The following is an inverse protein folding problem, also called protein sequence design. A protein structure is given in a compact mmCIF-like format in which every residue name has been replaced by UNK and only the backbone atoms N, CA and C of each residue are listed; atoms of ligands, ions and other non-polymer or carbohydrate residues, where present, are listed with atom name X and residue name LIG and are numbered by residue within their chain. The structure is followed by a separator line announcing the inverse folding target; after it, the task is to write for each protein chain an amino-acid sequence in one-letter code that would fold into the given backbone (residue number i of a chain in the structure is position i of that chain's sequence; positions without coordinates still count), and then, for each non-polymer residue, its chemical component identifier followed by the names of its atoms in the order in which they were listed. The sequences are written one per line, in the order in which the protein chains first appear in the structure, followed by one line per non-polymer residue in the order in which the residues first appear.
data_IF_969311654684
#
_entry.id   IF_969311654684
#
_cell.length_a   1.000
_cell.length_b   1.000
_cell.length_c   1.000
_cell.angle_alpha   90.00
_cell.angle_beta   90.00
_cell.angle_gamma   90.00
#
_symmetry.space_group_name_H-M   'P 1'
#
loop_
_entity.id
_entity.type
_entity.pdbx_description
1 polymer ?
#
# COMPACT_ATOMS: atom_id res chain seq x y z
N UNK A 1 24.57 51.57 -3.31
CA UNK A 1 22.86 51.13 -2.61
C UNK A 1 22.07 50.85 -3.65
N UNK A 2 21.61 50.00 -3.89
CA UNK A 2 21.05 49.34 -5.07
C UNK A 2 19.03 49.82 -5.02
N UNK A 3 18.69 50.71 -5.77
CA UNK A 3 17.87 51.45 -5.78
C UNK A 3 15.98 50.57 -5.40
N UNK A 4 15.97 50.82 -3.83
CA UNK A 4 14.57 50.28 -3.31
C UNK A 4 12.99 49.83 -4.54
N UNK A 5 13.10 51.13 -4.93
CA UNK A 5 11.97 50.82 -6.32
C UNK A 5 11.61 49.54 -7.03
N UNK A 6 13.43 49.44 -7.77
CA UNK A 6 13.44 48.23 -8.67
C UNK A 6 13.91 46.60 -7.90
N UNK A 7 13.69 46.37 -6.37
CA UNK A 7 13.35 45.31 -5.56
C UNK A 7 12.08 45.07 -5.46
N UNK A 8 11.04 46.47 -5.43
CA UNK A 8 9.86 46.26 -5.50
C UNK A 8 9.11 45.86 -6.49
N UNK A 9 9.69 46.23 -7.85
CA UNK A 9 9.44 45.88 -9.11
C UNK A 9 9.66 44.69 -9.53
N UNK A 10 10.74 43.86 -8.82
CA UNK A 10 11.37 42.65 -9.15
C UNK A 10 10.23 41.96 -8.86
N UNK A 11 10.19 42.37 -7.53
CA UNK A 11 8.93 41.05 -6.18
C UNK A 11 7.70 40.86 -7.25
N UNK A 12 7.08 42.30 -7.71
CA UNK A 12 5.72 42.38 -8.26
C UNK A 12 5.54 42.27 -9.63
N UNK A 13 6.75 42.31 -10.56
CA UNK A 13 6.74 41.09 -11.52
C UNK A 13 6.98 39.24 -11.66
N UNK A 14 7.22 38.88 -10.64
CA UNK A 14 7.18 37.52 -10.25
C UNK A 14 5.68 36.92 -9.67
N UNK A 15 4.81 37.89 -8.88
CA UNK A 15 3.68 37.21 -8.83
C UNK A 15 2.61 37.23 -9.46
N UNK A 16 3.33 37.66 -10.65
CA UNK A 16 1.71 37.94 -11.82
C UNK A 16 1.23 36.27 -12.38
N UNK A 17 1.30 35.15 -12.33
CA UNK A 17 1.81 34.07 -13.10
C UNK A 17 1.42 33.09 -12.27
N UNK A 18 0.58 33.06 -11.59
CA UNK A 18 0.23 31.96 -10.44
C UNK A 18 -0.73 31.43 -9.63
N UNK A 19 -1.24 30.33 -9.45
CA UNK A 19 -2.44 29.51 -9.44
C UNK A 19 -2.54 28.92 -7.87
N UNK A 20 -3.50 28.19 -7.17
CA UNK A 20 -4.14 28.21 -5.78
C UNK A 20 -4.62 26.83 -4.74
N UNK A 21 -4.18 25.97 -5.49
CA UNK A 21 -5.24 24.75 -4.63
C UNK A 21 -4.53 24.16 -3.76
N UNK A 22 -3.58 24.75 -2.95
CA UNK A 22 -2.76 24.22 -1.60
C UNK A 22 -2.45 25.07 -0.50
N UNK A 23 -3.37 26.22 0.06
CA UNK A 23 -2.32 27.13 0.89
C UNK A 23 -2.80 26.61 2.44
N UNK A 24 -3.96 25.46 3.35
CA UNK A 24 -4.08 24.67 4.36
C UNK A 24 -2.85 24.41 4.38
N UNK A 25 -2.75 23.03 3.78
CA UNK A 25 -1.92 22.25 3.63
C UNK A 25 -0.36 22.53 3.95
N UNK A 26 -0.18 23.66 2.81
CA UNK A 26 1.13 24.42 3.59
C UNK A 26 1.59 24.78 4.61
N UNK A 27 0.71 25.76 4.89
CA UNK A 27 0.56 26.76 6.43
C UNK A 27 1.19 25.45 7.48
N UNK A 28 0.13 24.34 7.70
CA UNK A 28 0.16 23.19 8.41
C UNK A 28 1.84 22.68 8.27
N UNK A 29 2.48 22.41 7.10
CA UNK A 29 3.61 21.94 6.66
C UNK A 29 4.71 22.82 7.36
N UNK A 30 4.52 24.17 7.62
CA UNK A 30 5.21 25.83 8.30
C UNK A 30 5.18 25.85 9.76
N UNK A 31 4.68 24.78 10.60
CA UNK A 31 4.16 24.67 11.86
C UNK A 31 2.97 25.42 12.24
N UNK A 32 2.29 25.79 11.05
CA UNK A 32 0.86 26.17 12.42
C UNK A 32 -0.10 24.82 12.47
N UNK A 33 -0.93 25.58 13.81
CA UNK A 33 -1.43 24.75 13.74
C UNK A 33 -2.83 24.57 12.92
N UNK A 34 -3.95 23.78 13.36
CA UNK A 34 -4.83 23.89 12.02
C UNK A 34 -5.82 24.92 12.12
N UNK A 35 -5.56 25.91 13.58
CA UNK A 35 -6.73 26.66 13.74
C UNK A 35 -6.18 28.16 13.25
N UNK A 36 -4.63 28.19 13.45
CA UNK A 36 -4.11 29.50 13.22
C UNK A 36 -3.83 29.59 11.58
N UNK A 37 -4.09 28.66 10.97
CA UNK A 37 -3.41 28.25 9.40
C UNK A 37 -5.00 29.12 8.85
N UNK A 38 -6.22 28.71 9.92
CA UNK A 38 -7.88 29.06 9.56
C UNK A 38 -8.10 30.17 9.52
N UNK A 39 -7.21 30.96 10.55
CA UNK A 39 -7.39 32.32 11.30
C UNK A 39 -7.03 32.94 10.38
N UNK A 40 -5.74 33.14 9.79
CA UNK A 40 -5.47 33.71 8.76
C UNK A 40 -6.04 33.60 7.48
N UNK A 41 -6.08 32.93 7.30
CA UNK A 41 -7.24 32.91 5.81
C UNK A 41 -8.21 33.76 5.88
N UNK A 42 -9.18 33.61 7.09
CA UNK A 42 -10.31 34.26 7.49
C UNK A 42 -10.04 35.86 7.61
N UNK A 43 -8.58 36.13 8.51
CA UNK A 43 -8.10 37.54 8.42
C UNK A 43 -7.93 38.20 7.25
N UNK A 44 -7.40 37.03 6.29
CA UNK A 44 -7.00 37.87 4.96
C UNK A 44 -8.71 38.20 3.93
N UNK A 45 -9.59 37.29 4.38
CA UNK A 45 -10.63 37.60 3.37
C UNK A 45 -12.01 38.49 4.04
N UNK A 46 -11.50 38.86 5.45
CA UNK A 46 -12.10 39.93 5.87
C UNK A 46 -11.79 41.17 5.69
N UNK A 47 -10.72 41.18 5.69
CA UNK A 47 -9.90 42.47 5.06
C UNK A 47 -9.84 43.01 3.34
N UNK A 48 -10.35 41.82 2.95
CA UNK A 48 -10.30 41.78 1.63
C UNK A 48 -8.84 42.21 1.17
N UNK A 49 -7.62 41.30 1.79
CA UNK A 49 -6.88 41.43 1.25
C UNK A 49 -5.74 40.51 0.77
N UNK A 50 -6.82 39.34 -0.13
CA UNK A 50 -6.97 38.91 -0.99
C UNK A 50 -8.27 38.36 -1.43
N UNK A 51 -8.61 37.83 -2.67
CA UNK A 51 -9.52 37.18 -3.01
C UNK A 51 -9.56 35.74 -3.62
N UNK A 52 -10.48 35.26 -2.71
CA UNK A 52 -10.39 33.62 -3.15
C UNK A 52 -11.87 33.31 -4.15
N UNK A 53 -11.23 32.70 -5.02
CA UNK A 53 -12.19 32.38 -6.11
C UNK A 53 -12.45 30.82 -5.53
N UNK A 54 -13.91 30.43 -5.30
CA UNK A 54 -13.62 28.49 -4.86
C UNK A 54 -14.08 27.93 -6.45
N UNK A 55 -13.11 27.37 -7.19
CA UNK A 55 -13.84 25.81 -8.13
C UNK A 55 -14.00 24.55 -7.65
N UNK A 56 -15.24 24.36 -7.68
CA UNK A 56 -15.94 23.18 -7.76
C UNK A 56 -14.87 22.39 -8.28
N UNK A 57 -14.50 21.03 -7.90
CA UNK A 57 -13.85 19.71 -8.51
C UNK A 57 -12.78 19.24 -8.20
N UNK A 58 -12.72 18.01 -7.12
CA UNK A 58 -11.98 17.06 -6.83
C UNK A 58 -13.12 16.14 -6.18
N UNK A 59 -12.94 14.90 -7.34
CA UNK A 59 -13.12 13.26 -7.16
C UNK A 59 -11.11 13.00 -7.11
N UNK A 60 -11.19 12.30 -5.77
CA UNK A 60 -10.25 11.70 -5.61
C UNK A 60 -9.79 9.97 -5.94
N UNK A 61 -8.81 10.04 -6.76
CA UNK A 61 -8.24 8.63 -7.26
C UNK A 61 -6.57 8.61 -6.21
N UNK A 62 -6.70 7.45 -5.70
CA UNK A 62 -5.42 7.25 -4.60
C UNK A 62 -4.34 6.57 -5.29
N UNK A 63 -3.39 7.16 -5.51
CA UNK A 63 -1.95 6.23 -5.67
C UNK A 63 -0.91 6.90 -4.68
N UNK A 64 -0.03 5.33 -4.25
CA UNK A 64 1.25 5.53 -3.08
C UNK A 64 2.04 6.27 -3.17
N UNK A 65 2.46 6.96 -2.12
CA UNK A 65 3.77 7.33 -1.57
C UNK A 65 5.18 6.19 -1.62
N UNK A 66 5.84 6.52 -2.47
CA UNK A 66 7.57 6.44 -2.28
C UNK A 66 8.06 6.75 -2.87
N UNK A 67 8.95 8.10 -2.93
CA UNK A 67 10.68 7.80 -3.20
C UNK A 67 11.32 9.11 -2.93
N UNK A 68 12.26 9.42 -2.04
CA UNK A 68 13.16 10.66 -1.89
C UNK A 68 13.66 11.22 -2.98
N UNK A 69 14.45 12.75 -2.16
CA UNK A 69 14.79 13.51 -2.61
C UNK A 69 14.37 14.76 -4.00
N UNK A 70 13.19 15.70 -3.63
CA UNK A 70 13.10 16.77 -3.55
C UNK A 70 13.99 17.68 -3.36
N UNK A 71 15.14 18.27 -4.05
CA UNK A 71 16.11 19.74 -3.74
C UNK A 71 15.05 21.01 -3.12
N UNK A 72 16.00 21.49 -2.22
CA UNK A 72 15.50 22.56 -1.13
C UNK A 72 15.12 23.74 -2.15
N UNK A 73 14.97 23.38 -3.67
CA UNK A 73 15.25 25.03 -4.31
C UNK A 73 13.46 24.98 -5.13
N UNK A 74 12.67 23.92 -4.93
CA UNK A 74 11.60 24.13 -5.42
C UNK A 74 10.29 24.78 -4.24
N UNK A 75 10.66 25.70 -3.28
CA UNK A 75 9.59 25.86 -2.56
C UNK A 75 8.99 27.10 -2.77
N UNK A 76 8.86 27.70 -3.69
CA UNK A 76 8.15 29.30 -3.68
C UNK A 76 6.42 29.36 -3.17
N UNK A 77 5.98 29.78 -2.55
CA UNK A 77 4.72 30.28 -1.57
C UNK A 77 4.06 31.57 -2.56
N UNK A 78 2.32 31.24 -2.42
CA UNK A 78 1.89 32.12 -3.46
C UNK A 78 0.57 33.22 -2.64
N UNK A 79 0.78 34.14 -2.36
CA UNK A 79 -0.13 35.37 -2.07
C UNK A 79 -0.32 36.43 -2.44
N UNK A 80 -1.74 36.84 -3.46
CA UNK A 80 -1.63 38.10 -4.21
C UNK A 80 -2.23 38.89 -3.24
N UNK A 81 -1.56 39.82 -2.99
CA UNK A 81 -2.24 41.12 -1.80
C UNK A 81 -2.73 41.89 -2.65
N UNK A 82 -3.91 42.30 -2.53
CA UNK A 82 -4.77 43.00 -3.36
C UNK A 82 -4.47 44.72 -3.15
N UNK A 83 -5.09 45.53 -3.87
CA UNK A 83 -4.31 47.10 -4.46
C UNK A 83 -4.80 48.01 -2.69
N UNK A 84 -5.87 47.57 -1.90
CA UNK A 84 -6.37 47.85 -1.01
C UNK A 84 -4.81 47.01 0.10
N UNK A 85 -4.72 46.29 0.31
CA UNK A 85 -3.41 45.58 1.38
C UNK A 85 -2.29 46.10 1.04
N UNK A 86 -1.83 46.47 -0.54
CA UNK A 86 -0.56 47.25 -0.75
C UNK A 86 -0.45 48.65 0.03
N UNK A 87 -1.76 49.32 -0.56
CA UNK A 87 -2.03 50.81 0.46
C UNK A 87 -1.55 50.95 1.81
N UNK A 88 -2.38 49.53 2.82
CA UNK A 88 -2.21 49.68 4.21
C UNK A 88 -1.24 49.02 4.65
N UNK A 89 -0.26 48.11 3.94
CA UNK A 89 1.49 48.17 4.40
C UNK A 89 2.46 49.19 3.81
N UNK A 90 1.80 50.15 3.15
CA UNK A 90 3.04 51.21 2.73
C UNK A 90 2.36 52.45 3.82
N UNK A 91 1.10 52.43 4.00
CA UNK A 91 0.46 53.74 5.43
C UNK A 91 1.58 53.04 6.53
N UNK A 92 1.11 51.93 7.34
CA UNK A 92 1.54 50.63 8.43
C UNK A 92 3.22 50.82 8.08
N UNK A 93 3.98 51.05 7.17
CA UNK A 93 5.37 51.07 7.26
C UNK A 93 5.77 50.23 9.06
N UNK A 94 5.86 51.00 9.85
CA UNK A 94 6.89 50.91 10.63
C UNK A 94 5.84 50.25 11.68
N UNK A 95 4.67 49.84 11.69
CA UNK A 95 4.32 48.41 12.24
C UNK A 95 4.80 47.35 11.39
N UNK A 96 5.12 47.02 10.11
CA UNK A 96 5.72 45.90 9.77
C UNK A 96 6.70 45.52 9.77
N UNK A 97 8.26 47.08 9.74
CA UNK A 97 9.49 47.06 10.37
C UNK A 97 9.50 46.70 11.63
N UNK A 98 8.69 47.09 12.54
CA UNK A 98 8.44 46.49 14.20
C UNK A 98 8.36 45.25 14.20
N UNK A 99 7.48 44.39 13.31
CA UNK A 99 7.12 43.27 13.40
C UNK A 99 8.55 42.17 12.66
N UNK A 100 8.72 42.80 11.73
CA UNK A 100 10.20 41.90 10.66
C UNK A 100 11.46 41.94 11.81
N UNK A 101 11.59 43.17 12.77
CA UNK A 101 12.42 43.69 13.40
C UNK A 101 12.76 42.33 14.78
N UNK A 102 11.36 42.27 15.52
CA UNK A 102 10.85 41.47 16.41
C UNK A 102 10.92 40.08 15.97
N UNK A 103 10.31 39.50 14.88
CA UNK A 103 10.43 38.50 14.51
C UNK A 103 12.08 38.08 13.96
N UNK A 104 12.96 38.76 13.58
CA UNK A 104 14.25 38.64 13.02
C UNK A 104 14.85 38.33 14.67
N UNK A 105 14.58 38.93 15.50
CA UNK A 105 15.21 39.03 16.76
C UNK A 105 14.99 37.55 17.48
N UNK A 106 13.81 37.29 17.26
CA UNK A 106 13.10 35.70 17.57
C UNK A 106 14.02 34.62 17.04
N UNK A 107 13.78 34.82 15.73
CA UNK A 107 14.45 33.62 15.02
C UNK A 107 15.82 33.77 15.01
N UNK A 108 16.55 34.77 14.74
CA UNK A 108 18.01 34.52 14.83
C UNK A 108 18.58 34.61 16.01
N UNK A 109 18.34 34.92 17.56
CA UNK A 109 18.75 34.89 18.51
C UNK A 109 18.08 34.12 19.52
N UNK A 110 16.94 33.99 19.71
CA UNK A 110 15.87 33.36 21.03
C UNK A 110 15.90 31.74 20.43
N UNK A 111 15.85 32.04 19.25
CA UNK A 111 15.29 30.18 18.77
C UNK A 111 16.36 29.19 18.63
N UNK A 112 17.87 29.57 18.08
CA UNK A 112 19.12 29.36 17.95
C UNK A 112 19.67 29.18 19.59
N UNK A 113 19.43 30.00 20.49
CA UNK A 113 19.74 29.73 21.81
C UNK A 113 19.22 28.70 22.37
N UNK A 114 17.57 29.15 22.45
CA UNK A 114 16.86 27.44 23.11
C UNK A 114 17.16 26.18 22.51
N UNK A 115 17.81 26.28 20.97
CA UNK A 115 18.19 25.05 20.31
C UNK A 115 19.51 24.33 20.95
N UNK A 116 20.34 25.80 21.05
CA UNK A 116 21.59 25.08 21.67
C UNK A 116 21.61 24.53 23.36
N UNK A 117 20.18 25.00 24.06
CA UNK A 117 19.91 24.85 25.55
C UNK A 117 19.34 23.61 25.69
N UNK A 118 18.64 23.26 24.65
CA UNK A 118 18.02 21.92 24.38
C UNK A 118 18.72 21.10 23.92
N UNK A 119 20.02 21.46 23.10
CA UNK A 119 20.93 20.48 22.76
C UNK A 119 21.80 20.03 24.13
N UNK A 120 22.69 21.10 24.72
CA UNK A 120 23.39 21.09 25.93
C UNK A 120 22.63 19.88 27.04
N UNK A 121 21.37 20.02 27.51
CA UNK A 121 20.44 19.26 28.19
C UNK A 121 20.59 17.96 27.90
N UNK A 122 20.38 17.69 26.66
CA UNK A 122 20.31 16.40 26.21
C UNK A 122 21.36 15.70 25.87
N UNK A 123 22.50 16.56 25.70
CA UNK A 123 24.00 16.00 26.01
C UNK A 123 24.23 15.49 27.60
N UNK A 124 24.11 16.41 28.08
CA UNK A 124 24.62 16.29 29.46
C UNK A 124 23.72 15.43 30.83
N UNK A 125 22.65 14.99 30.00
CA UNK A 125 22.02 13.90 30.97
C UNK A 125 22.46 12.16 29.98
N UNK A 126 23.52 11.45 30.70
CA UNK A 126 23.88 10.10 30.70
C UNK A 126 22.65 9.18 30.50
N UNK A 127 22.01 9.38 30.97
CA UNK A 127 20.85 8.51 31.78
C UNK A 127 19.03 8.92 30.29
N UNK A 128 19.26 9.75 29.42
CA UNK A 128 18.46 9.64 28.22
C UNK A 128 18.55 8.84 27.60
N UNK A 129 19.71 8.12 26.71
CA UNK A 129 20.16 6.67 25.75
C UNK A 129 20.46 5.74 26.18
N UNK A 130 19.57 5.05 27.04
CA UNK A 130 19.95 3.80 27.82
C UNK A 130 18.68 2.81 27.70
N UNK A 131 17.51 3.15 27.81
CA UNK A 131 16.34 2.01 28.25
C UNK A 131 16.41 0.90 26.71
N UNK A 132 17.64 -0.21 27.05
CA UNK A 132 17.66 -1.15 26.91
C UNK A 132 15.98 -1.61 26.25
N UNK A 133 15.88 -1.55 24.97
CA UNK A 133 14.61 -1.56 24.03
C UNK A 133 14.28 -3.35 24.46
N UNK A 134 13.35 -3.59 25.23
CA UNK A 134 13.37 -4.64 25.59
C UNK A 134 12.86 -5.56 24.27
N UNK A 135 13.14 -6.89 23.54
CA UNK A 135 12.98 -7.30 22.43
C UNK A 135 11.98 -8.57 23.15
N UNK A 136 11.40 -8.87 21.95
CA UNK A 136 11.01 -10.49 22.30
C UNK A 136 11.15 -11.47 20.98
N UNK A 137 11.39 -12.36 21.03
CA UNK A 137 11.73 -13.54 20.02
C UNK A 137 10.16 -14.01 19.70
N UNK A 138 9.32 -14.24 18.92
CA UNK A 138 7.89 -14.82 18.64
C UNK A 138 8.07 -15.69 17.23
N UNK A 139 7.64 -16.65 17.50
CA UNK A 139 7.30 -18.53 16.10
C UNK A 139 5.99 -18.16 15.80
N UNK A 140 6.00 -18.62 14.16
CA UNK A 140 5.03 -18.76 13.83
C UNK A 140 4.91 -20.41 13.33
N UNK A 141 3.79 -21.35 13.66
CA UNK A 141 3.51 -22.45 13.26
C UNK A 141 2.97 -22.61 12.01
N UNK A 142 3.29 -22.88 10.76
CA UNK A 142 2.58 -23.01 9.78
C UNK A 142 1.91 -24.24 9.67
N UNK A 143 0.60 -24.58 9.92
CA UNK A 143 -0.08 -26.15 9.28
C UNK A 143 -1.03 -26.23 8.17
N UNK A 144 -1.14 -27.59 7.82
CA UNK A 144 -2.29 -27.82 6.85
C UNK A 144 -3.70 -27.45 7.84
N UNK A 145 -4.58 -28.12 7.20
CA UNK A 145 -6.00 -28.04 7.39
C UNK A 145 -6.32 -29.70 8.38
N UNK A 146 -5.10 -30.52 8.30
CA UNK A 146 -5.13 -31.75 9.19
C UNK A 146 -5.06 -31.59 10.45
N UNK A 147 -4.55 -30.00 10.77
CA UNK A 147 -3.88 -29.87 12.50
C UNK A 147 -2.34 -29.58 12.28
N UNK A 148 -2.22 -29.71 13.55
CA UNK A 148 -0.71 -28.82 14.04
C UNK A 148 -0.06 -29.86 13.14
N UNK A 149 0.22 -30.73 13.27
CA UNK A 149 1.13 -31.75 12.53
C UNK A 149 1.02 -32.05 10.98
N UNK A 150 0.49 -30.94 10.40
CA UNK A 150 0.01 -31.18 9.07
C UNK A 150 1.08 -30.39 8.26
N UNK A 151 2.28 -30.38 8.76
CA UNK A 151 3.32 -29.57 7.91
C UNK A 151 3.67 -29.68 6.51
N UNK A 152 2.57 -29.01 5.52
CA UNK A 152 2.47 -28.90 4.03
C UNK A 152 3.42 -28.08 3.47
N UNK A 153 4.20 -27.22 3.96
CA UNK A 153 4.88 -26.07 3.73
C UNK A 153 6.47 -26.22 4.29
N UNK A 154 6.99 -27.32 4.69
CA UNK A 154 8.34 -27.63 5.28
C UNK A 154 9.30 -27.22 4.22
N UNK A 155 10.08 -26.21 4.53
CA UNK A 155 11.20 -25.65 3.93
C UNK A 155 10.77 -24.87 2.66
N UNK A 156 9.42 -24.94 2.75
CA UNK A 156 8.90 -23.81 0.97
C UNK A 156 8.45 -22.82 1.75
N UNK A 157 8.60 -21.17 0.97
CA UNK A 157 7.55 -20.14 1.32
C UNK A 157 8.26 -19.16 2.59
N UNK A 158 8.07 -18.56 3.11
CA UNK A 158 7.85 -17.41 3.88
C UNK A 158 6.81 -17.19 4.45
N UNK A 159 6.74 -16.56 5.89
CA UNK A 159 5.48 -15.85 7.06
C UNK A 159 6.04 -14.56 6.76
N UNK A 160 5.18 -13.51 6.80
CA UNK A 160 5.48 -12.10 6.53
C UNK A 160 4.80 -11.48 7.52
N UNK A 161 5.37 -10.65 8.55
CA UNK A 161 4.53 -10.52 9.76
C UNK A 161 4.71 -8.75 9.46
N UNK A 162 3.42 -8.12 9.45
CA UNK A 162 3.11 -6.92 9.23
C UNK A 162 3.13 -6.07 10.56
N UNK A 163 4.04 -5.21 10.82
CA UNK A 163 4.06 -4.49 11.97
C UNK A 163 4.03 -2.79 11.88
N UNK A 164 2.52 -2.01 12.25
CA UNK A 164 2.52 -1.02 11.65
C UNK A 164 2.90 -0.39 10.38
N UNK A 165 4.32 0.49 10.73
CA UNK A 165 4.94 0.72 9.55
C UNK A 165 6.00 -0.01 8.87
N UNK A 166 6.49 -1.56 9.61
CA UNK A 166 7.70 -2.27 9.57
C UNK A 166 6.89 -3.35 9.20
N UNK A 167 7.32 -3.99 7.65
CA UNK A 167 7.29 -5.68 7.41
C UNK A 167 8.36 -6.51 7.72
N UNK A 168 8.29 -8.05 8.57
CA UNK A 168 9.49 -8.80 8.67
C UNK A 168 9.11 -9.88 8.12
N UNK A 169 10.05 -10.45 7.37
CA UNK A 169 9.97 -11.63 6.95
C UNK A 169 10.86 -12.64 7.43
N UNK A 170 10.64 -14.19 7.49
CA UNK A 170 10.65 -15.34 8.05
C UNK A 170 10.35 -16.23 7.38
N UNK A 171 11.69 -17.25 6.63
CA UNK A 171 11.04 -18.56 5.89
C UNK A 171 11.16 -19.46 7.13
N UNK A 172 9.96 -20.46 6.32
CA UNK A 172 9.26 -21.49 7.05
C UNK A 172 10.26 -22.69 7.40
N UNK A 173 11.07 -23.24 8.54
CA UNK A 173 11.88 -24.33 8.67
C UNK A 173 11.54 -25.74 8.41
N UNK A 174 12.05 -26.45 8.73
CA UNK A 174 11.76 -28.39 8.79
C UNK A 174 10.80 -28.56 9.42
N UNK A 175 10.47 -27.82 10.38
CA UNK A 175 9.35 -28.69 11.11
C UNK A 175 8.41 -27.49 11.20
N UNK A 176 8.02 -26.44 9.63
CA UNK A 176 7.24 -25.60 9.57
C UNK A 176 7.10 -24.07 10.68
N UNK A 177 8.08 -23.81 11.70
CA UNK A 177 8.32 -22.76 11.79
C UNK A 177 8.81 -22.03 11.37
N UNK A 178 8.96 -20.29 11.52
CA UNK A 178 8.93 -19.30 10.97
C UNK A 178 9.17 -18.19 12.57
N UNK A 179 10.14 -17.90 13.16
CA UNK A 179 10.69 -17.33 13.84
C UNK A 179 11.55 -15.83 13.80
N UNK A 180 10.43 -14.85 14.39
CA UNK A 180 10.86 -13.28 14.15
C UNK A 180 11.24 -13.14 15.26
N UNK A 181 12.98 -12.65 15.63
CA UNK A 181 13.91 -11.84 16.19
C UNK A 181 13.64 -10.58 16.35
N UNK A 182 13.84 -10.38 17.70
CA UNK A 182 14.24 -8.65 18.25
C UNK A 182 12.72 -7.73 17.93
N UNK A 183 11.80 -8.20 18.01
CA UNK A 183 10.19 -7.39 17.74
C UNK A 183 10.50 -6.96 19.30
N UNK A 184 10.11 -5.53 18.79
CA UNK A 184 9.96 -4.40 20.18
C UNK A 184 9.03 -4.93 21.16
N UNK A 185 9.01 -4.91 22.35
CA UNK A 185 8.33 -5.25 23.37
C UNK A 185 7.13 -5.22 23.62
N UNK A 186 6.92 -3.13 22.99
CA UNK A 186 5.31 -2.68 22.73
C UNK A 186 4.57 -3.66 21.90
N UNK A 187 4.94 -4.54 21.37
CA UNK A 187 3.91 -5.38 20.32
C UNK A 187 3.37 -6.51 21.42
N UNK A 188 3.81 -6.52 22.57
CA UNK A 188 3.22 -7.71 23.53
C UNK A 188 1.87 -7.71 23.55
N UNK A 189 1.56 -8.77 23.32
CA UNK A 189 -0.21 -8.56 23.79
C UNK A 189 -1.03 -7.46 22.77
N UNK A 190 -0.27 -7.56 21.43
CA UNK A 190 -0.46 -6.96 20.51
C UNK A 190 -1.14 -7.71 19.07
N UNK A 191 -2.43 -6.60 18.73
CA UNK A 191 -2.64 -7.87 17.52
C UNK A 191 -2.15 -7.09 16.13
N UNK A 192 -1.60 -8.02 15.36
CA UNK A 192 -0.78 -8.08 14.02
C UNK A 192 -1.21 -8.90 12.70
N UNK A 193 -1.33 -8.02 11.83
CA UNK A 193 -1.56 -9.22 10.33
C UNK A 193 -0.47 -10.22 10.00
N UNK A 194 -0.53 -11.31 9.93
CA UNK A 194 0.32 -12.29 9.22
C UNK A 194 -0.04 -12.88 7.79
N UNK A 195 1.09 -12.95 6.78
CA UNK A 195 0.42 -13.90 5.60
C UNK A 195 1.39 -14.55 5.64
N UNK A 196 1.36 -15.42 4.48
CA UNK A 196 1.97 -16.47 3.71
C UNK A 196 2.53 -16.27 2.16
N UNK A 197 3.75 -15.89 2.24
CA UNK A 197 4.40 -15.88 0.81
C UNK A 197 4.95 -17.05 -0.24
N UNK A 198 4.93 -17.64 -1.01
CA UNK A 198 4.90 -19.34 -1.28
C UNK A 198 4.28 -19.30 -2.80
N UNK A 199 5.57 -19.78 -3.77
CA UNK A 199 5.23 -20.06 -5.38
C UNK A 199 3.56 -20.70 -5.43
N UNK A 200 2.94 -21.84 -4.40
CA UNK A 200 1.76 -21.92 -4.66
C UNK A 200 1.12 -20.95 -4.23
N UNK A 201 -0.30 -21.03 -4.44
CA UNK A 201 -1.46 -19.88 -3.80
C UNK A 201 -1.55 -20.30 -2.47
N UNK A 202 -1.01 -20.60 -1.40
CA UNK A 202 -1.32 -20.98 -0.24
C UNK A 202 -1.76 -19.49 0.70
N UNK A 203 -2.83 -19.23 1.89
CA UNK A 203 -2.79 -18.27 2.06
C UNK A 203 -3.67 -18.44 3.44
N UNK A 204 -3.84 -17.97 4.58
CA UNK A 204 -4.07 -18.47 5.58
C UNK A 204 -5.65 -18.45 5.71
N UNK A 205 -6.23 -19.44 6.53
CA UNK A 205 -7.64 -19.79 6.29
C UNK A 205 -8.48 -18.57 6.93
N UNK A 206 -7.93 -17.85 8.02
CA UNK A 206 -8.37 -16.84 8.38
C UNK A 206 -8.00 -15.22 8.18
N UNK A 207 -8.16 -14.46 6.88
CA UNK A 207 -7.71 -13.81 6.06
C UNK A 207 -7.64 -12.20 6.71
N UNK A 208 -8.42 -12.28 7.27
CA UNK A 208 -8.85 -11.10 8.11
C UNK A 208 -8.36 -10.94 10.04
N UNK A 209 -8.09 -12.14 10.24
CA UNK A 209 -7.34 -12.51 11.94
C UNK A 209 -6.58 -11.79 11.82
N UNK A 210 -6.62 -10.98 13.32
CA UNK A 210 -5.41 -10.32 14.02
C UNK A 210 -5.18 -11.10 14.82
N UNK A 211 -3.70 -11.71 14.61
CA UNK A 211 -3.45 -12.75 15.60
C UNK A 211 -2.40 -11.67 17.16
N UNK A 212 -2.53 -12.10 18.19
CA UNK A 212 -1.78 -11.55 19.10
C UNK A 212 -0.85 -12.30 19.55
N UNK A 213 0.30 -11.16 19.46
CA UNK A 213 1.80 -11.96 19.84
C UNK A 213 1.98 -11.68 21.25
N UNK A 214 2.45 -12.65 21.41
CA UNK A 214 2.88 -12.67 23.33
C UNK A 214 4.30 -13.54 23.27
N UNK A 215 5.19 -13.01 24.09
CA UNK A 215 6.64 -13.54 24.61
C UNK A 215 6.96 -15.13 24.81
N UNK A 216 5.20 -15.56 25.27
CA UNK A 216 5.59 -17.24 25.21
C UNK A 216 5.01 -18.00 25.04
N UNK A 217 3.75 -17.02 24.17
CA UNK A 217 3.25 -17.87 23.11
C UNK A 217 3.54 -18.06 21.60
N UNK A 218 3.37 -19.22 21.23
CA UNK A 218 3.23 -19.50 19.54
C UNK A 218 1.83 -19.31 18.81
N UNK A 219 2.09 -18.78 17.49
CA UNK A 219 1.06 -18.69 16.98
C UNK A 219 0.82 -20.18 15.78
N UNK A 220 -0.36 -20.57 15.76
CA UNK A 220 -0.58 -21.68 14.94
C UNK A 220 -1.46 -21.06 13.88
N UNK A 221 -0.78 -21.38 12.50
CA UNK A 221 -1.35 -20.54 11.25
C UNK A 221 -2.04 -21.90 10.52
N UNK A 222 -2.78 -22.07 10.35
CA UNK A 222 -3.29 -22.70 9.47
C UNK A 222 -3.80 -22.14 8.17
N UNK A 223 -2.90 -22.73 7.05
CA UNK A 223 -2.77 -22.62 5.41
C UNK A 223 -3.76 -23.45 4.66
N UNK A 224 -4.02 -23.02 3.73
CA UNK A 224 -5.09 -23.64 2.47
C UNK A 224 -4.58 -23.28 1.08
N UNK A 225 -4.74 -23.85 -0.23
CA UNK A 225 -4.50 -23.52 -1.37
C UNK A 225 -6.24 -22.49 -1.62
N UNK A 226 -5.76 -21.60 -2.09
CA UNK A 226 -6.73 -20.55 -2.68
C UNK A 226 -7.61 -20.95 -4.04
N UNK A 227 -8.51 -21.01 -5.00
CA UNK A 227 -9.52 -20.76 -5.82
C UNK A 227 -8.51 -22.14 -6.87
N UNK A 228 -8.57 -23.42 -6.26
CA UNK A 228 -7.99 -24.29 -7.14
C UNK A 228 -8.83 -25.55 -7.10
N UNK A 229 -9.88 -25.54 -6.49
CA UNK A 229 -10.94 -26.56 -6.27
C UNK A 229 -12.20 -26.67 -8.00
N UNK A 230 -11.87 -25.44 -8.54
CA UNK A 230 -12.76 -25.68 -9.96
C UNK A 230 -11.92 -24.81 -11.14
N UNK A 231 -11.81 -26.01 -11.76
CA UNK A 231 -11.95 -25.77 -13.81
C UNK A 231 -13.27 -25.26 -14.57
N UNK A 232 -13.21 -25.02 -15.01
CA UNK A 232 -14.17 -24.49 -15.68
C UNK A 232 -14.23 -23.73 -17.22
N UNK A 233 -14.93 -24.18 -18.16
CA UNK A 233 -14.82 -23.45 -19.24
C UNK A 233 -15.70 -23.63 -21.03
N UNK A 234 -16.04 -23.37 -21.82
CA UNK A 234 -16.26 -23.91 -22.71
C UNK A 234 -16.02 -23.94 -24.13
N UNK A 235 -15.87 -25.47 -24.44
CA UNK A 235 -15.63 -26.50 -25.38
C UNK A 235 -16.20 -26.07 -26.74
N UNK A 236 -15.63 -25.39 -27.59
CA UNK A 236 -16.35 -25.24 -28.92
C UNK A 236 -15.39 -25.99 -30.37
N UNK A 237 -16.46 -26.92 -31.08
CA UNK A 237 -15.76 -27.04 -32.35
C UNK A 237 -14.85 -25.99 -33.11
N UNK A 238 -13.85 -26.23 -33.82
CA UNK A 238 -12.64 -24.76 -34.40
C UNK A 238 -13.50 -24.93 -35.69
N UNK A 239 -14.13 -25.78 -36.54
CA UNK A 239 -14.85 -25.31 -37.45
C UNK A 239 -16.07 -24.75 -37.26
N UNK A 240 -17.12 -24.95 -37.07
CA UNK A 240 -18.07 -24.65 -36.54
C UNK A 240 -18.68 -23.16 -35.71
N UNK A 241 -17.43 -22.95 -34.56
CA UNK A 241 -17.70 -22.41 -33.43
C UNK A 241 -19.08 -22.75 -32.20
N UNK A 242 -19.48 -23.85 -32.65
CA UNK A 242 -20.81 -24.47 -31.95
C UNK A 242 -20.35 -25.54 -30.41
N UNK A 243 -20.57 -25.12 -29.48
CA UNK A 243 -20.53 -25.60 -28.23
C UNK A 243 -20.61 -27.73 -28.48
N UNK A 244 -19.71 -27.87 -28.12
CA UNK A 244 -19.44 -29.39 -28.50
C UNK A 244 -19.56 -30.54 -27.35
N UNK A 245 -21.20 -31.12 -27.12
CA UNK A 245 -21.62 -31.58 -26.39
C UNK A 245 -20.57 -33.15 -25.15
N UNK A 246 -20.52 -33.40 -24.52
CA UNK A 246 -20.26 -34.50 -24.03
C UNK A 246 -18.80 -35.00 -24.36
N UNK A 247 -18.03 -34.32 -24.26
CA UNK A 247 -15.73 -33.87 -24.24
C UNK A 247 -16.00 -34.18 -22.71
N UNK A 248 -15.18 -35.48 -22.42
CA UNK A 248 -14.82 -35.43 -21.47
C UNK A 248 -13.41 -34.88 -21.02
N UNK A 249 -13.58 -33.99 -19.84
CA UNK A 249 -12.62 -32.87 -19.37
C UNK A 249 -12.26 -34.13 -17.91
N UNK A 250 -10.68 -33.64 -18.17
CA UNK A 250 -10.00 -34.74 -16.93
C UNK A 250 -8.91 -34.04 -16.49
N UNK A 251 -8.53 -34.36 -15.17
CA UNK A 251 -7.35 -34.10 -14.96
C UNK A 251 -6.91 -35.65 -13.97
N UNK A 252 -5.88 -36.25 -14.45
CA UNK A 252 -5.70 -37.43 -14.00
C UNK A 252 -6.93 -38.98 -13.80
N UNK A 253 -7.31 -39.28 -12.76
CA UNK A 253 -8.53 -39.59 -12.69
C UNK A 253 -9.94 -39.68 -12.05
N UNK A 254 -10.05 -37.76 -12.23
CA UNK A 254 -11.08 -36.82 -11.78
C UNK A 254 -11.00 -36.57 -13.24
N UNK A 255 -12.72 -36.57 -13.45
CA UNK A 255 -13.08 -35.70 -15.00
C UNK A 255 -14.95 -35.68 -14.64
N UNK A 256 -15.35 -34.32 -15.74
CA UNK A 256 -16.66 -34.14 -16.08
C UNK A 256 -16.65 -34.26 -17.23
N UNK A 257 -18.16 -33.94 -18.08
CA UNK A 257 -18.32 -34.13 -19.07
C UNK A 257 -19.03 -32.44 -19.64
N UNK A 258 -18.54 -32.20 -20.78
CA UNK A 258 -19.29 -30.68 -21.18
C UNK A 258 -20.92 -31.33 -21.38
N UNK A 259 -21.68 -30.03 -21.21
CA UNK A 259 -22.87 -29.86 -21.51
C UNK A 259 -23.17 -29.80 -22.90
N UNK A 260 -24.66 -29.79 -23.35
CA UNK A 260 -25.16 -29.25 -24.65
C UNK A 260 -24.81 -27.64 -25.49
N UNK A 261 -24.42 -26.99 -24.19
CA UNK A 261 -23.71 -25.57 -24.78
C UNK A 261 -22.16 -25.89 -24.88
N UNK A 262 -21.22 -26.70 -24.80
CA UNK A 262 -19.38 -27.25 -24.94
C UNK A 262 -19.33 -26.68 -23.21
N UNK A 263 -20.59 -26.00 -21.99
CA UNK A 263 -19.78 -25.59 -20.93
C UNK A 263 -19.41 -27.01 -19.95
N UNK A 264 -18.58 -26.98 -19.09
CA UNK A 264 -17.68 -27.72 -18.33
C UNK A 264 -17.82 -27.06 -16.88
N UNK A 265 -18.00 -28.14 -16.09
CA UNK A 265 -17.57 -27.41 -14.64
C UNK A 265 -16.37 -28.79 -13.70
N UNK A 266 -15.13 -28.91 -14.01
CA UNK A 266 -14.09 -29.88 -13.13
C UNK A 266 -13.67 -29.06 -11.75
N UNK A 267 -14.59 -29.98 -11.16
CA UNK A 267 -14.48 -29.70 -9.49
C UNK A 267 -13.33 -30.36 -8.88
N UNK A 268 -12.09 -30.12 -8.40
CA UNK A 268 -10.78 -30.71 -8.14
C UNK A 268 -10.75 -31.24 -6.59
N UNK A 269 -10.82 -32.20 -6.02
CA UNK A 269 -10.61 -32.61 -4.69
C UNK A 269 -9.07 -32.36 -3.87
N UNK A 270 -9.39 -31.64 -2.78
CA UNK A 270 -8.53 -31.00 -1.91
C UNK A 270 -7.12 -32.04 -2.26
N UNK A 271 -7.14 -32.94 -2.36
CA UNK A 271 -5.47 -34.22 -2.44
C UNK A 271 -4.90 -33.90 -3.97
N UNK A 272 -5.73 -33.14 -4.89
CA UNK A 272 -5.47 -33.23 -6.23
C UNK A 272 -5.06 -31.36 -6.34
N UNK A 273 -5.68 -30.82 -5.39
CA UNK A 273 -4.96 -28.91 -5.83
C UNK A 273 -3.98 -28.87 -5.95
N UNK A 274 -3.93 -27.77 -6.96
CA UNK A 274 -2.07 -27.53 -7.29
C UNK A 274 -2.32 -26.10 -7.85
N UNK A 275 -1.39 -25.15 -8.03
CA UNK A 275 -1.00 -24.05 -8.43
C UNK A 275 -1.54 -24.24 -9.90
N UNK A 276 -0.69 -25.14 -10.53
CA UNK A 276 -1.08 -25.22 -12.30
C UNK A 276 -1.46 -27.30 -12.31
N UNK A 277 -1.95 -27.43 -13.45
CA UNK A 277 -3.12 -28.37 -13.64
C UNK A 277 -2.41 -29.19 -15.00
N UNK A 278 -3.10 -30.24 -15.59
CA UNK A 278 -2.41 -30.77 -16.59
C UNK A 278 -4.15 -31.10 -17.52
N UNK A 279 -4.56 -30.57 -18.02
CA UNK A 279 -5.97 -30.70 -18.22
C UNK A 279 -6.13 -31.65 -19.44
N UNK A 280 -6.76 -32.44 -19.98
CA UNK A 280 -6.94 -33.14 -21.11
C UNK A 280 -8.33 -33.33 -21.58
N UNK A 281 -8.54 -33.09 -22.74
CA UNK A 281 -10.09 -33.01 -23.45
C UNK A 281 -10.04 -33.93 -24.65
N UNK A 282 -11.33 -35.09 -24.58
CA UNK A 282 -11.49 -36.16 -25.20
C UNK A 282 -12.94 -36.54 -25.33
N UNK A 283 -13.13 -36.53 -26.88
CA UNK A 283 -14.31 -37.06 -27.31
C UNK A 283 -14.00 -37.74 -28.55
N UNK A 284 -15.29 -39.21 -29.01
CA UNK A 284 -14.95 -39.83 -30.16
C UNK A 284 -15.49 -38.81 -31.18
N UNK A 285 -14.65 -39.21 -32.64
CA UNK A 285 -14.83 -38.24 -33.47
C UNK A 285 -13.89 -36.61 -33.56
N UNK A 286 -13.31 -36.38 -32.33
CA UNK A 286 -12.61 -35.15 -32.40
C UNK A 286 -10.86 -35.46 -31.95
N UNK A 287 -10.03 -34.65 -32.07
CA UNK A 287 -8.63 -35.08 -32.11
C UNK A 287 -8.40 -34.57 -30.16
N UNK A 288 -7.85 -35.51 -29.44
CA UNK A 288 -7.47 -35.50 -28.00
C UNK A 288 -6.66 -33.98 -28.06
N UNK A 289 -7.17 -33.36 -26.51
CA UNK A 289 -6.41 -32.38 -26.66
C UNK A 289 -5.62 -32.54 -25.16
N UNK A 290 -4.59 -32.00 -24.70
CA UNK A 290 -3.89 -31.64 -23.29
C UNK A 290 -3.25 -30.22 -23.65
N UNK A 291 -3.99 -30.11 -22.07
CA UNK A 291 -3.53 -28.34 -21.94
C UNK A 291 -2.67 -28.82 -20.85
N UNK A 292 -1.34 -28.01 -21.12
CA UNK A 292 -0.67 -28.47 -19.69
C UNK A 292 0.04 -27.25 -18.61
N UNK A 293 -0.15 -26.88 -17.82
CA UNK A 293 0.47 -26.09 -16.91
C UNK A 293 -0.73 -25.25 -16.70
N UNK A 294 -1.68 -25.00 -16.78
CA UNK A 294 -2.84 -24.13 -16.57
C UNK A 294 -3.27 -23.49 -15.23
N UNK A 295 -3.10 -22.46 -14.64
CA UNK A 295 -2.94 -21.69 -13.49
C UNK A 295 -4.50 -21.80 -12.69
N UNK A 296 -4.53 -22.84 -12.18
CA UNK A 296 -6.12 -23.53 -12.21
C UNK A 296 -6.36 -22.12 -10.58
N UNK A 297 -6.06 -21.20 -9.87
CA UNK A 297 -6.16 -20.14 -9.04
C UNK A 297 -6.00 -19.09 -9.80
N UNK A 298 -5.96 -18.82 -10.98
CA UNK A 298 -6.26 -17.40 -11.38
C UNK A 298 -8.09 -17.59 -11.63
N UNK A 299 -8.60 -18.33 -11.60
CA UNK A 299 -10.20 -18.82 -11.85
C UNK A 299 -10.65 -18.21 -13.58
N UNK A 300 -9.80 -17.82 -13.93
CA UNK A 300 -9.79 -17.43 -15.89
C UNK A 300 -10.06 -18.84 -16.31
N UNK A 301 -11.83 -18.65 -16.94
CA UNK A 301 -12.33 -19.48 -17.99
C UNK A 301 -10.69 -20.36 -18.95
N UNK A 302 -10.80 -21.44 -18.71
CA UNK A 302 -10.47 -22.51 -19.78
C UNK A 302 -11.19 -22.58 -21.06
N UNK A 303 -11.29 -21.99 -21.89
CA UNK A 303 -12.03 -21.95 -23.14
C UNK A 303 -11.32 -22.95 -24.25
N UNK A 304 -11.56 -23.75 -24.62
CA UNK A 304 -11.08 -24.82 -25.71
C UNK A 304 -11.88 -25.04 -27.20
N UNK A 305 -10.98 -24.83 -28.52
CA UNK A 305 -11.29 -25.50 -29.49
C UNK A 305 -10.85 -26.47 -30.09
N UNK A 306 -11.47 -27.31 -30.59
CA UNK A 306 -11.34 -28.93 -30.58
C UNK A 306 -12.18 -29.14 -32.29
N UNK A 307 -10.79 -29.86 -32.67
CA UNK A 307 -10.71 -30.36 -34.23
C UNK A 307 -11.34 -32.03 -33.91
N UNK A 308 -12.41 -31.98 -34.86
CA UNK A 308 -13.10 -33.26 -35.51
C UNK A 308 -11.68 -33.95 -36.32
N UNK A 309 -11.83 -35.36 -36.12
CA UNK A 309 -10.80 -36.11 -36.79
C UNK A 309 -11.55 -36.15 -38.43
N UNK A 310 -10.36 -35.67 -39.70
CA UNK A 310 -10.48 -35.89 -41.03
C UNK A 310 -11.15 -37.39 -41.40
N UNK A 311 -12.17 -37.91 -41.41
CA UNK A 311 -12.68 -39.54 -42.16
C UNK A 311 -11.97 -39.33 -43.59
N UNK A 312 -10.75 -39.39 -43.35
CA UNK A 312 -10.25 -40.02 -44.87
C UNK A 312 -10.96 -41.13 -45.75
#
# INVERSE_FOLDING_TARGET
MENPDKKINFILKKLNHLDFKNIVPLLLKKGFDRQGANDLVKFLEEHNLAILVYSNELRFKRIPESTENVQLKDLFIKAKITPKGKTYLKENRRFVEKIFYNYKTWVFYVLPTTLILLFITNYTNPWAFGKESSSMDFTVFVHGSKGVDDLILKNEGKVILILKSDKREASINEKGEATFKEIPAYFNNKKVNIFIEHPQPYRPTHLDSLYEINDKASIFLEVELYNTELIYGQIMDSGTNIGVDSVRVSIRDIFTFSDNHGYYELKIPKTYQKKFQNVRFEKSGFVPLERKNIPVHTEQSLDILIKQIDEN
#
